data_IF_787466136701
#
_entry.id   IF_787466136701
#
_cell.length_a   1.000
_cell.length_b   1.000
_cell.length_c   1.000
_cell.angle_alpha   90.00
_cell.angle_beta   90.00
_cell.angle_gamma   90.00
#
_symmetry.space_group_name_H-M   'P 1'
#
loop_
_entity.id
_entity.type
_entity.pdbx_description
1 polymer ?
#
# COMPACT_ATOMS: atom_id res chain seq x y z
N UNK A 1 8.33 -12.35 -23.65
CA UNK A 1 6.78 -12.17 -23.12
C UNK A 1 7.51 -11.53 -21.68
N UNK A 2 6.97 -10.48 -22.38
CA UNK A 2 7.19 -9.05 -21.21
C UNK A 2 6.19 -9.13 -20.27
N UNK A 3 6.77 -9.29 -18.91
CA UNK A 3 6.08 -10.29 -17.41
C UNK A 3 4.62 -9.13 -17.80
N UNK A 4 3.50 -9.41 -17.35
CA UNK A 4 2.48 -8.38 -16.31
C UNK A 4 2.71 -8.01 -15.49
N UNK A 5 2.45 -6.78 -15.07
CA UNK A 5 2.97 -5.75 -14.16
C UNK A 5 2.32 -6.31 -12.85
N UNK A 6 2.62 -6.30 -11.80
CA UNK A 6 2.03 -6.76 -10.75
C UNK A 6 1.30 -5.59 -9.73
N UNK A 7 0.14 -5.61 -8.96
CA UNK A 7 0.02 -4.71 -7.71
C UNK A 7 -0.76 -5.54 -7.14
N UNK A 8 -0.62 -4.98 -5.32
CA UNK A 8 -1.35 -5.63 -4.43
C UNK A 8 -1.71 -4.14 -3.33
N UNK A 9 -1.92 -4.54 -2.24
CA UNK A 9 -2.99 -3.37 -1.63
C UNK A 9 -3.14 -3.67 -0.34
N UNK A 10 -2.36 -3.11 0.76
CA UNK A 10 -2.72 -3.16 2.14
C UNK A 10 -3.76 -1.69 2.45
N UNK A 11 -4.67 -2.11 3.54
CA UNK A 11 -5.64 -1.46 4.47
C UNK A 11 -4.72 -1.12 5.94
N UNK A 12 -4.13 -0.34 6.21
CA UNK A 12 -3.70 0.51 7.40
C UNK A 12 -4.71 0.66 8.55
N UNK A 13 -4.71 0.84 9.55
CA UNK A 13 -5.58 1.33 10.73
C UNK A 13 -6.00 0.47 11.67
N UNK A 14 -5.82 -1.18 10.66
CA UNK A 14 -6.04 -2.42 11.38
C UNK A 14 -5.95 -3.14 12.70
N UNK A 15 -4.77 -2.37 13.23
CA UNK A 15 -3.59 -2.69 14.28
C UNK A 15 -2.42 -3.52 14.18
N UNK A 16 -1.68 -2.87 12.51
CA UNK A 16 -0.90 -3.80 12.36
C UNK A 16 0.12 -2.84 12.77
N UNK A 17 1.65 -3.32 12.85
CA UNK A 17 2.60 -2.73 13.53
C UNK A 17 3.69 -2.09 12.22
N UNK A 18 4.17 -0.69 12.06
CA UNK A 18 5.47 -0.74 11.09
C UNK A 18 6.53 -1.63 10.78
N UNK A 19 6.65 -2.27 11.79
CA UNK A 19 7.38 -3.44 11.04
C UNK A 19 6.97 -4.81 10.37
N UNK A 20 5.74 -5.12 11.02
CA UNK A 20 5.10 -6.17 10.02
C UNK A 20 4.38 -5.31 8.61
N UNK A 21 4.67 -4.04 8.56
CA UNK A 21 4.67 -3.40 7.00
C UNK A 21 5.68 -3.60 6.79
N UNK A 22 6.93 -3.24 7.16
CA UNK A 22 7.93 -3.18 6.54
C UNK A 22 8.44 -4.49 5.97
N UNK A 23 7.71 -5.87 6.72
CA UNK A 23 8.20 -6.72 6.51
C UNK A 23 7.02 -7.34 5.04
N UNK A 24 6.25 -7.04 5.35
CA UNK A 24 5.09 -7.19 4.11
C UNK A 24 5.49 -6.63 2.66
N UNK A 25 6.47 -5.31 2.50
CA UNK A 25 7.10 -5.05 1.72
C UNK A 25 8.19 -5.41 0.92
N UNK A 26 9.23 -6.14 1.96
CA UNK A 26 10.00 -6.82 1.66
C UNK A 26 9.84 -8.36 0.78
N UNK A 27 8.53 -9.00 1.30
CA UNK A 27 8.10 -10.10 1.14
C UNK A 27 7.37 -9.86 -0.11
N UNK A 28 6.48 -8.87 -0.66
CA UNK A 28 5.70 -8.15 -1.48
C UNK A 28 7.21 -8.08 -3.01
N UNK A 29 8.28 -7.39 -2.42
CA UNK A 29 8.97 -6.94 -3.47
C UNK A 29 9.96 -8.72 -3.78
N UNK A 30 10.75 -9.34 -2.65
CA UNK A 30 10.72 -11.08 -2.90
C UNK A 30 9.64 -11.52 -4.08
N UNK A 31 8.83 -11.40 -4.06
CA UNK A 31 7.76 -12.04 -5.00
C UNK A 31 7.46 -10.94 -6.09
N UNK A 32 8.23 -10.22 -6.84
CA UNK A 32 8.55 -9.42 -7.98
C UNK A 32 7.27 -8.23 -7.98
N UNK A 33 6.74 -7.91 -6.70
CA UNK A 33 5.54 -6.88 -6.85
C UNK A 33 6.04 -5.55 -7.35
N UNK A 34 5.87 -4.99 -8.59
CA UNK A 34 6.09 -3.74 -8.94
C UNK A 34 5.33 -2.38 -7.90
N UNK A 35 3.73 -3.19 -8.13
CA UNK A 35 3.73 -1.41 -7.24
C UNK A 35 2.13 -1.68 -6.23
N UNK A 36 2.58 -1.03 -5.09
CA UNK A 36 1.67 -1.03 -3.54
C UNK A 36 0.83 0.20 -3.80
N UNK A 37 -0.38 -0.02 -3.04
CA UNK A 37 -1.24 1.09 -3.06
C UNK A 37 -1.23 0.55 -1.06
N UNK A 38 -1.48 1.76 -0.39
CA UNK A 38 -1.85 1.91 0.93
C UNK A 38 -2.93 2.59 1.31
N UNK A 39 -3.47 2.83 1.69
CA UNK A 39 -5.19 3.07 1.99
C UNK A 39 -6.10 2.92 3.64
N UNK A 40 -6.35 3.75 4.34
CA UNK A 40 -6.58 3.73 5.47
C UNK A 40 -8.06 2.67 5.12
N UNK A 41 -8.20 1.84 6.06
CA UNK A 41 -9.13 0.83 6.52
C UNK A 41 -10.65 1.82 7.32
N UNK A 42 -11.40 1.91 6.63
CA UNK A 42 -12.92 2.29 6.83
C UNK A 42 -13.74 1.40 7.60
N UNK A 43 -13.90 1.51 8.94
CA UNK A 43 -15.39 0.04 8.97
C UNK A 43 -16.75 1.12 8.52
N UNK A 44 -16.92 -0.24 7.53
CA UNK A 44 -17.95 0.47 6.76
C UNK A 44 -19.68 0.34 7.76
N UNK A 45 -19.63 -0.67 8.46
CA UNK A 45 -20.28 -0.31 9.68
C UNK A 45 -20.15 -0.87 11.02
N UNK A 46 -21.01 -0.70 12.20
CA UNK A 46 -20.22 -1.28 13.31
C UNK A 46 -20.15 -2.21 13.42
N UNK A 47 -20.68 -3.39 12.89
CA UNK A 47 -20.25 -4.83 12.66
C UNK A 47 -19.37 -5.80 12.06
N UNK A 48 -18.72 -4.36 11.54
CA UNK A 48 -16.74 -5.00 10.81
C UNK A 48 -16.17 -4.64 12.40
N UNK A 49 -14.76 -5.16 11.63
CA UNK A 49 -13.45 -4.67 12.68
C UNK A 49 -13.71 -3.49 13.36
N UNK A 50 -13.29 -2.96 14.35
CA UNK A 50 -13.00 -1.51 14.58
C UNK A 50 -12.16 -0.90 14.18
N UNK A 51 -11.72 0.43 13.97
CA UNK A 51 -10.70 0.60 13.19
C UNK A 51 -10.00 1.29 14.49
N UNK A 52 -8.29 0.66 14.31
CA UNK A 52 -7.51 0.87 15.59
C UNK A 52 -7.07 1.74 15.51
N UNK A 53 -6.40 2.72 14.93
CA UNK A 53 -5.67 3.25 14.28
C UNK A 53 -6.28 4.38 13.31
N UNK A 54 -6.10 5.60 13.18
CA UNK A 54 -6.74 6.35 12.35
C UNK A 54 -5.11 7.12 11.96
N UNK A 55 -4.44 6.45 11.00
CA UNK A 55 -2.95 7.23 10.16
C UNK A 55 -2.81 8.39 9.92
N UNK A 56 -1.45 8.87 10.46
CA UNK A 56 -1.94 10.55 10.03
C UNK A 56 -1.04 10.67 8.58
N UNK A 57 -1.83 12.00 7.13
CA UNK A 57 -0.89 11.64 6.04
C UNK A 57 0.41 11.77 6.32
N UNK A 58 1.12 12.35 7.07
CA UNK A 58 2.52 12.22 7.34
C UNK A 58 3.24 10.82 7.09
N UNK A 59 2.64 9.82 7.73
CA UNK A 59 3.01 8.45 7.78
C UNK A 59 2.83 7.85 6.84
N UNK A 60 1.68 8.20 6.13
CA UNK A 60 1.43 7.37 4.99
C UNK A 60 2.71 7.86 3.94
N UNK A 61 2.54 9.07 3.72
CA UNK A 61 4.72 9.70 3.04
C UNK A 61 5.16 8.73 3.37
N UNK A 62 5.54 8.66 4.73
CA UNK A 62 6.84 7.81 5.27
C UNK A 62 6.69 6.52 4.43
N UNK A 63 5.65 5.99 4.77
CA UNK A 63 5.34 4.10 4.03
C UNK A 63 5.50 4.49 2.33
N UNK A 64 5.28 5.31 1.90
CA UNK A 64 5.56 5.44 0.14
C UNK A 64 6.88 5.81 0.18
N UNK A 65 7.46 6.38 1.06
CA UNK A 65 9.34 6.49 0.84
C UNK A 65 10.06 5.22 1.19
N UNK A 66 9.70 4.34 1.84
CA UNK A 66 9.68 3.33 2.98
C UNK A 66 9.86 1.99 1.59
N UNK A 67 8.14 1.89 1.34
CA UNK A 67 8.35 0.91 -0.04
C UNK A 67 9.37 1.09 -1.00
N UNK A 68 9.59 2.06 -1.37
CA UNK A 68 10.05 2.99 -3.26
C UNK A 68 11.29 2.50 -2.62
N UNK A 69 12.21 2.95 -0.88
CA UNK A 69 13.04 2.25 -1.03
C UNK A 69 13.62 1.18 -0.99
N UNK A 70 12.10 0.55 -0.70
CA UNK A 70 12.96 -1.70 -0.92
C UNK A 70 12.55 -1.81 -2.41
N UNK A 71 12.24 -1.66 -3.19
CA UNK A 71 12.02 -1.82 -4.50
C UNK A 71 11.54 -1.70 -5.32
N UNK A 72 10.05 -1.49 -4.93
CA UNK A 72 8.40 -1.26 -5.67
C UNK A 72 8.85 0.18 -6.00
N UNK A 73 8.27 -0.52 -7.39
CA UNK A 73 8.37 0.82 -8.72
C UNK A 73 7.18 1.83 -8.71
N UNK A 74 6.37 1.85 -7.98
CA UNK A 74 5.23 2.71 -7.49
C UNK A 74 5.08 2.26 -5.95
N UNK A 75 4.55 3.50 -5.57
CA UNK A 75 3.39 3.05 -4.03
C UNK A 75 2.73 4.34 -4.21
N UNK A 76 0.78 4.18 -4.38
CA UNK A 76 -0.04 4.85 -3.91
C UNK A 76 -0.26 5.19 -2.67
N UNK A 77 -0.04 6.00 -1.72
CA UNK A 77 -0.42 6.27 -0.32
C UNK A 77 -0.95 7.10 0.07
N UNK A 78 -1.84 6.96 0.88
CA UNK A 78 -2.67 8.38 1.39
C UNK A 78 -4.07 7.19 2.07
N UNK A 79 -4.67 8.73 3.32
CA UNK A 79 -5.64 7.87 3.80
C UNK A 79 -6.94 7.22 2.72
N UNK A 80 -7.07 8.05 1.44
CA UNK A 80 -8.79 7.62 0.77
C UNK A 80 -8.33 6.94 -0.33
N UNK A 81 -6.75 6.26 -0.41
CA UNK A 81 -6.37 5.60 -1.69
C UNK A 81 -7.20 4.32 -1.16
N UNK A 82 -7.48 3.98 -2.40
CA UNK A 82 -7.86 2.34 -3.01
C UNK A 82 -7.67 1.73 -3.93
N UNK A 83 -7.68 0.88 -4.24
CA UNK A 83 -6.54 -0.50 -5.41
C UNK A 83 -6.74 0.14 -6.48
N UNK A 84 -8.32 0.81 -6.73
CA UNK A 84 -8.56 1.72 -8.45
C UNK A 84 -8.07 2.72 -7.96
N UNK A 85 -7.65 3.64 -7.50
CA UNK A 85 -7.25 4.80 -6.91
C UNK A 85 -6.41 5.05 -8.26
N UNK A 86 -6.26 6.60 -9.37
CA UNK A 86 -5.15 6.47 -10.21
C UNK A 86 -4.91 5.67 -10.96
N UNK A 87 -5.29 4.34 -10.67
CA UNK A 87 -4.60 2.80 -11.66
C UNK A 87 -4.40 3.34 -13.20
N UNK A 88 -4.85 4.15 -13.24
CA UNK A 88 -4.29 4.82 -14.75
C UNK A 88 -2.93 4.95 -15.28
N UNK A 89 -2.31 5.97 -13.92
CA UNK A 89 -1.19 6.04 -14.08
C UNK A 89 -0.07 5.40 -13.71
N UNK A 90 -0.53 3.64 -12.70
CA UNK A 90 0.15 2.63 -12.54
C UNK A 90 0.80 2.23 -13.59
N UNK A 91 -0.54 2.28 -14.73
CA UNK A 91 0.21 1.64 -16.15
C UNK A 91 1.58 2.24 -16.88
N UNK A 92 1.80 3.21 -16.50
CA UNK A 92 2.81 3.71 -17.49
C UNK A 92 4.36 3.95 -16.29
N UNK A 93 4.03 3.65 -15.31
CA UNK A 93 5.40 3.21 -14.11
C UNK A 93 6.51 2.45 -15.13
N UNK A 94 7.55 3.25 -14.83
CA UNK A 94 8.77 2.10 -16.07
C UNK A 94 9.13 1.12 -15.01
N UNK A 95 8.99 -0.02 -15.36
CA UNK A 95 9.32 -1.72 -14.56
C UNK A 95 10.68 -1.95 -15.04
#
# INVERSE_FOLDING_TARGET
>A
LQGHRTKSGIMLGLGETADELHQAMDDLVANGLDILTLGQYLQPTKRHLEVAEFIHPDTFARYKEEGLKRGLKYVESGPLVRSSYHAERHVNVPI
#
